data_IF_105517008753
#
_entry.id   IF_105517008753
#
_cell.length_a   1.000
_cell.length_b   1.000
_cell.length_c   1.000
_cell.angle_alpha   90.00
_cell.angle_beta   90.00
_cell.angle_gamma   90.00
#
_symmetry.space_group_name_H-M   'P 1'
#
loop_
_entity.id
_entity.type
_entity.pdbx_description
1 polymer ?
#
# COMPACT_ATOMS: atom_id res chain seq x y z
N UNK A 1 33.83 39.80 -62.22
CA UNK A 1 34.03 40.14 -60.33
C UNK A 1 33.23 38.73 -59.74
N UNK A 2 34.18 38.17 -59.20
CA UNK A 2 33.76 37.20 -58.30
C UNK A 2 33.56 38.09 -57.41
N UNK A 3 32.15 37.77 -56.90
CA UNK A 3 31.87 38.27 -55.39
C UNK A 3 31.70 36.57 -54.34
N UNK A 4 33.09 37.17 -53.49
CA UNK A 4 33.38 36.18 -51.92
C UNK A 4 32.55 36.63 -51.36
N UNK A 5 31.27 35.60 -50.62
CA UNK A 5 30.93 36.42 -49.59
C UNK A 5 31.54 34.96 -48.41
N UNK A 6 31.95 35.58 -47.59
CA UNK A 6 32.85 35.15 -45.77
C UNK A 6 31.56 35.26 -44.93
N UNK A 7 31.23 33.92 -44.81
CA UNK A 7 30.27 33.65 -43.56
C UNK A 7 30.69 33.81 -42.45
N UNK A 8 30.72 34.45 -41.41
CA UNK A 8 31.41 33.66 -39.93
C UNK A 8 30.47 33.50 -39.87
N UNK A 9 30.52 32.17 -39.26
CA UNK A 9 29.55 31.17 -38.06
C UNK A 9 30.49 31.42 -37.02
N UNK A 10 29.90 31.98 -36.24
CA UNK A 10 30.36 32.67 -34.57
C UNK A 10 29.62 31.04 -33.62
N UNK A 11 30.54 30.12 -33.44
CA UNK A 11 30.60 29.02 -32.84
C UNK A 11 31.21 28.87 -31.12
N UNK A 12 29.60 29.63 -30.15
CA UNK A 12 30.74 29.10 -28.77
C UNK A 12 30.41 27.97 -28.58
N UNK A 13 31.84 27.70 -28.10
CA UNK A 13 32.64 26.07 -27.67
C UNK A 13 32.17 26.69 -26.45
N UNK A 14 30.97 25.98 -25.78
CA UNK A 14 31.41 25.95 -24.00
C UNK A 14 32.34 25.16 -23.29
N UNK A 15 32.70 25.37 -22.59
CA UNK A 15 33.54 24.88 -21.72
C UNK A 15 33.21 23.53 -21.00
N UNK A 16 34.10 22.33 -21.05
CA UNK A 16 33.53 21.10 -20.73
C UNK A 16 32.75 21.08 -19.47
N UNK A 17 32.83 22.27 -18.12
CA UNK A 17 32.78 22.24 -17.14
C UNK A 17 31.35 22.93 -17.18
N UNK A 18 31.12 23.69 -17.87
CA UNK A 18 29.76 25.08 -18.44
C UNK A 18 28.84 23.62 -19.46
N UNK A 19 29.54 22.37 -19.54
CA UNK A 19 28.15 21.65 -20.11
C UNK A 19 28.01 20.65 -19.17
N UNK A 20 28.81 20.54 -18.15
CA UNK A 20 28.48 19.92 -17.12
C UNK A 20 27.73 20.33 -16.40
N UNK A 21 27.91 21.14 -15.86
CA UNK A 21 26.56 22.08 -14.64
C UNK A 21 25.66 22.54 -15.27
N UNK A 22 25.37 22.21 -17.26
CA UNK A 22 24.39 22.43 -17.35
C UNK A 22 23.44 21.43 -17.10
N UNK A 23 24.30 20.13 -17.65
CA UNK A 23 23.22 18.82 -17.54
C UNK A 23 22.78 18.87 -16.15
N UNK A 24 23.87 19.14 -15.29
CA UNK A 24 22.91 18.71 -13.81
C UNK A 24 22.08 19.91 -13.36
N UNK A 25 22.12 20.77 -14.07
CA UNK A 25 20.73 21.61 -13.61
C UNK A 25 19.87 21.17 -14.15
N UNK A 26 19.99 20.61 -15.48
CA UNK A 26 18.37 20.04 -16.47
C UNK A 26 18.15 19.01 -15.64
N UNK A 27 18.60 17.82 -14.38
CA UNK A 27 18.04 16.54 -14.30
C UNK A 27 16.82 16.97 -13.47
N UNK A 28 15.84 16.00 -13.26
CA UNK A 28 15.12 16.22 -12.02
C UNK A 28 15.62 15.50 -10.66
N UNK A 29 14.89 16.50 -9.59
CA UNK A 29 15.60 16.14 -8.75
C UNK A 29 15.53 14.75 -7.86
N UNK A 30 14.72 13.99 -8.18
CA UNK A 30 15.65 12.19 -7.95
C UNK A 30 16.48 12.17 -8.66
N UNK A 31 16.71 12.07 -9.99
CA UNK A 31 17.61 11.91 -11.24
C UNK A 31 19.22 12.08 -10.69
N UNK A 32 19.03 13.68 -10.50
CA UNK A 32 20.30 14.58 -9.87
C UNK A 32 20.62 13.61 -8.10
N UNK A 33 19.50 13.10 -7.10
CA UNK A 33 19.99 12.64 -6.38
C UNK A 33 21.01 10.98 -5.75
N UNK A 34 20.32 10.87 -6.77
CA UNK A 34 20.50 9.29 -7.63
C UNK A 34 21.94 9.29 -8.31
N UNK A 35 22.39 10.11 -8.97
CA UNK A 35 23.54 10.51 -9.63
C UNK A 35 24.59 11.04 -8.68
N UNK A 36 24.41 11.75 -7.55
CA UNK A 36 24.63 12.54 -6.20
C UNK A 36 25.60 11.36 -5.64
N UNK A 37 24.30 10.61 -5.19
CA UNK A 37 24.69 9.22 -4.90
C UNK A 37 25.94 8.37 -5.29
N UNK A 38 25.85 8.45 -6.34
CA UNK A 38 26.80 7.37 -7.78
C UNK A 38 28.22 7.76 -7.57
N UNK A 39 28.09 9.58 -7.82
CA UNK A 39 29.30 10.50 -7.66
C UNK A 39 29.82 10.65 -6.15
N UNK A 40 29.17 10.21 -4.94
CA UNK A 40 29.63 9.99 -3.82
C UNK A 40 30.24 8.68 -3.29
N UNK A 41 30.13 7.66 -4.14
CA UNK A 41 30.37 6.45 -3.98
C UNK A 41 31.98 6.51 -4.97
N UNK A 42 32.24 7.04 -5.79
CA UNK A 42 33.06 7.24 -6.43
C UNK A 42 34.10 8.38 -6.50
N UNK A 43 33.70 9.11 -6.30
CA UNK A 43 34.79 10.41 -5.73
C UNK A 43 35.27 10.79 -4.25
N UNK A 44 36.11 9.65 -3.64
CA UNK A 44 36.72 9.83 -2.42
C UNK A 44 36.76 11.22 -1.55
N UNK A 45 36.98 12.32 -2.36
CA UNK A 45 37.22 13.92 -1.70
C UNK A 45 35.32 14.34 -1.83
N UNK A 46 34.17 13.56 -2.23
CA UNK A 46 33.50 14.04 -1.81
C UNK A 46 32.20 13.38 -0.14
N UNK A 47 32.28 14.18 0.43
CA UNK A 47 31.32 13.79 1.55
C UNK A 47 30.37 14.56 2.19
N UNK A 48 29.18 13.73 2.41
CA UNK A 48 27.73 14.01 2.31
C UNK A 48 27.89 14.82 4.30
N UNK A 49 27.18 16.05 4.22
CA UNK A 49 27.29 16.31 5.72
C UNK A 49 26.11 15.74 6.68
N UNK A 50 26.07 15.33 7.73
CA UNK A 50 25.04 15.13 8.54
C UNK A 50 24.17 16.30 9.08
N UNK A 51 23.08 16.31 8.73
CA UNK A 51 22.22 17.29 8.95
C UNK A 51 21.94 17.31 10.84
N UNK A 52 22.43 16.20 11.23
CA UNK A 52 22.76 16.08 13.06
C UNK A 52 24.04 16.74 13.72
N UNK A 53 24.41 17.90 13.45
CA UNK A 53 25.17 19.32 13.96
C UNK A 53 24.48 19.91 14.15
N UNK A 54 23.47 20.41 14.86
CA UNK A 54 22.97 21.19 16.46
C UNK A 54 24.18 21.29 17.21
N UNK A 55 24.42 22.33 17.41
CA UNK A 55 25.77 22.29 18.58
C UNK A 55 25.11 21.58 20.02
N UNK A 56 26.23 20.86 19.85
CA UNK A 56 26.05 19.81 21.47
C UNK A 56 26.52 21.25 22.21
N UNK A 57 25.86 21.91 22.80
CA UNK A 57 26.13 23.30 23.93
C UNK A 57 26.63 22.00 24.97
N UNK A 58 28.34 22.57 25.42
CA UNK A 58 28.55 21.76 26.84
C UNK A 58 28.05 22.49 27.33
N UNK A 59 26.82 22.13 28.10
CA UNK A 59 26.14 22.20 29.55
C UNK A 59 26.31 20.88 29.95
N UNK A 60 27.42 20.50 30.97
CA UNK A 60 27.69 19.87 31.80
C UNK A 60 26.71 19.70 33.45
N UNK A 61 25.49 18.87 32.89
CA UNK A 61 24.67 18.60 33.63
C UNK A 61 24.82 17.44 34.58
N UNK A 62 25.08 16.98 35.75
CA UNK A 62 25.36 16.40 36.56
C UNK A 62 24.06 15.57 37.01
N UNK A 63 23.99 14.29 36.15
CA UNK A 63 22.78 13.60 36.39
C UNK A 63 23.33 12.07 37.47
N UNK A 64 23.23 12.50 38.55
CA UNK A 64 23.29 11.34 39.24
C UNK A 64 21.91 11.09 39.25
N UNK A 65 21.87 9.73 38.47
CA UNK A 65 20.34 8.81 38.31
C UNK A 65 20.80 7.51 38.42
N UNK A 66 20.25 7.40 39.27
CA UNK A 66 20.70 5.62 39.66
C UNK A 66 20.11 4.65 38.76
N UNK A 67 20.93 3.92 38.94
CA UNK A 67 20.66 2.65 37.94
C UNK A 67 19.80 1.63 38.25
N UNK A 68 18.78 1.81 37.44
CA UNK A 68 17.56 0.92 37.49
C UNK A 68 17.65 -0.18 36.20
N UNK A 69 18.24 -1.53 36.94
CA UNK A 69 18.88 -2.96 36.00
C UNK A 69 17.30 -3.21 35.57
N UNK A 70 17.80 -3.37 34.69
CA UNK A 70 16.86 -4.32 33.15
C UNK A 70 16.54 -5.77 33.30
N UNK A 71 15.34 -6.02 34.15
CA UNK A 71 14.82 -7.05 34.30
C UNK A 71 13.29 -6.88 35.51
N UNK A 72 12.15 -6.84 35.01
CA UNK A 72 10.93 -7.43 35.70
C UNK A 72 10.10 -8.16 35.31
N UNK A 73 9.60 -9.05 35.23
CA UNK A 73 8.72 -9.90 34.63
C UNK A 73 8.14 -9.25 35.51
N UNK A 74 6.70 -8.64 35.70
CA UNK A 74 5.63 -8.37 36.72
C UNK A 74 4.90 -9.61 37.01
N UNK A 75 5.47 -10.15 38.19
CA UNK A 75 4.95 -11.40 38.93
C UNK A 75 3.10 -11.26 39.17
N UNK A 76 2.43 -11.97 39.00
CA UNK A 76 0.78 -11.55 39.45
C UNK A 76 0.98 -11.27 40.68
N UNK A 77 1.79 -11.87 42.01
CA UNK A 77 1.70 -11.99 43.06
C UNK A 77 2.50 -10.63 43.65
N UNK A 78 2.65 -9.87 42.95
CA UNK A 78 3.34 -8.28 43.02
C UNK A 78 1.91 -7.13 43.06
N UNK A 79 0.91 -7.69 42.86
CA UNK A 79 -0.56 -6.63 42.44
C UNK A 79 -1.47 -7.03 43.24
N UNK A 80 -0.82 -6.27 44.64
CA UNK A 80 -2.02 -5.90 46.01
C UNK A 80 -3.16 -5.68 45.69
N UNK A 81 -4.07 -6.40 45.40
CA UNK A 81 -5.60 -6.20 45.21
C UNK A 81 -6.29 -5.53 46.00
N UNK A 82 -6.04 -5.56 47.85
CA UNK A 82 -6.14 -5.09 48.52
C UNK A 82 -6.33 -3.62 48.67
N UNK A 83 -5.34 -2.70 48.09
CA UNK A 83 -4.53 -1.53 47.94
C UNK A 83 -5.81 -0.64 46.79
N UNK A 84 -5.88 -1.51 45.76
CA UNK A 84 -6.97 -1.59 44.99
C UNK A 84 -8.11 -1.01 45.49
N UNK A 85 -8.77 -1.90 46.52
CA UNK A 85 -10.32 -2.00 47.16
C UNK A 85 -10.02 -1.05 48.59
N UNK A 86 -9.05 -0.62 48.81
CA UNK A 86 -8.98 0.76 50.03
C UNK A 86 -9.06 2.03 49.42
N UNK A 87 -10.65 2.61 50.01
CA UNK A 87 -11.12 3.50 49.48
C UNK A 87 -10.00 5.32 49.63
N UNK A 88 -9.44 4.59 50.91
CA UNK A 88 -8.40 5.64 51.37
C UNK A 88 -7.17 6.15 50.57
N UNK A 89 -6.76 5.79 50.54
CA UNK A 89 -5.60 5.97 49.49
C UNK A 89 -5.47 6.35 48.06
N UNK A 90 -5.18 7.91 47.62
CA UNK A 90 -5.14 8.18 45.98
C UNK A 90 -4.31 7.17 45.29
N UNK A 91 -4.31 6.44 44.07
CA UNK A 91 -3.31 5.50 43.63
C UNK A 91 -2.12 6.58 42.84
N UNK A 92 -0.93 6.03 43.09
CA UNK A 92 -0.16 6.70 42.57
C UNK A 92 -0.36 7.38 40.92
N UNK A 93 -0.90 6.78 40.39
CA UNK A 93 -1.27 7.24 38.89
C UNK A 93 -1.97 8.43 38.66
N UNK A 94 -2.21 9.11 39.90
CA UNK A 94 -3.47 10.14 39.66
C UNK A 94 -1.95 11.25 40.35
N UNK A 95 -1.07 10.80 41.32
CA UNK A 95 0.05 11.44 41.70
C UNK A 95 1.30 11.87 40.59
N UNK A 96 1.48 11.19 39.56
CA UNK A 96 2.14 11.31 38.39
C UNK A 96 1.70 12.63 37.54
N UNK A 97 2.87 13.75 37.82
CA UNK A 97 2.59 15.05 37.23
C UNK A 97 2.86 14.47 35.36
N UNK A 98 1.31 14.70 33.88
CA UNK A 98 1.81 14.39 33.01
C UNK A 98 2.67 15.33 32.22
N UNK A 99 4.12 15.56 32.89
CA UNK A 99 4.88 16.36 31.70
C UNK A 99 5.23 16.08 30.49
N UNK A 100 4.29 15.98 29.39
CA UNK A 100 4.19 16.35 28.80
C UNK A 100 4.43 17.63 27.96
N UNK A 101 5.59 17.76 27.38
CA UNK A 101 5.92 19.29 26.26
C UNK A 101 5.05 18.73 25.02
N UNK A 102 4.54 20.39 24.21
CA UNK A 102 3.97 19.98 22.96
C UNK A 102 5.10 19.65 22.11
N UNK A 103 6.27 19.30 22.10
CA UNK A 103 6.86 19.07 21.57
C UNK A 103 7.41 18.20 21.09
N UNK A 104 7.05 17.04 22.13
CA UNK A 104 7.02 15.86 21.84
C UNK A 104 6.22 14.58 20.89
N UNK A 105 7.22 14.40 19.83
CA UNK A 105 6.80 13.86 18.52
C UNK A 105 6.24 12.77 18.95
N UNK A 106 4.61 12.43 18.44
CA UNK A 106 4.11 11.58 18.61
C UNK A 106 4.32 10.76 18.16
N UNK A 107 5.61 9.87 17.72
CA UNK A 107 5.51 8.49 16.62
C UNK A 107 4.24 8.13 16.78
N UNK A 108 3.75 8.35 15.43
CA UNK A 108 2.32 7.65 15.02
C UNK A 108 2.09 6.86 15.08
N UNK A 109 1.55 5.46 15.49
CA UNK A 109 1.92 4.04 14.95
C UNK A 109 1.47 4.19 13.35
N UNK A 110 2.06 3.88 12.91
CA UNK A 110 2.53 3.07 11.41
C UNK A 110 1.16 1.90 11.43
N UNK A 111 0.00 2.46 11.61
CA UNK A 111 -1.04 1.41 11.31
C UNK A 111 -0.63 0.19 9.92
N UNK A 112 -0.26 -0.65 10.08
CA UNK A 112 -0.51 -1.51 8.87
C UNK A 112 -1.44 -1.94 8.69
N UNK A 113 -2.30 -1.72 7.43
CA UNK A 113 -3.29 -1.88 6.71
C UNK A 113 -3.31 -3.03 6.13
N UNK A 114 -4.39 -4.24 6.34
CA UNK A 114 -4.66 -5.71 6.48
C UNK A 114 -4.66 -5.84 4.66
N UNK A 115 -3.78 -7.18 4.34
CA UNK A 115 -3.36 -6.90 3.09
C UNK A 115 -5.12 -8.16 2.40
N UNK A 116 -5.90 -8.04 1.16
CA UNK A 116 -6.97 -9.14 0.92
C UNK A 116 -6.53 -9.99 1.14
N UNK A 117 -5.28 -10.33 0.59
CA UNK A 117 -5.02 -12.15 1.17
C UNK A 117 -5.01 -12.14 2.64
N UNK A 118 -4.70 -11.43 3.26
CA UNK A 118 -4.25 -11.75 4.58
C UNK A 118 -6.07 -11.92 5.36
N UNK A 119 -6.85 -11.01 4.91
CA UNK A 119 -7.83 -11.23 5.46
C UNK A 119 -8.66 -12.16 4.92
N UNK A 120 -8.95 -12.93 3.31
CA UNK A 120 -9.04 -14.11 3.44
C UNK A 120 -8.89 -15.07 4.46
N UNK A 121 -7.32 -15.53 4.41
CA UNK A 121 -6.60 -16.11 5.17
C UNK A 121 -7.03 -16.22 6.73
N UNK A 122 -7.68 -15.03 7.51
CA UNK A 122 -8.39 -15.06 8.49
C UNK A 122 -9.64 -15.15 8.70
N UNK A 123 -10.48 -15.12 7.48
CA UNK A 123 -11.69 -15.54 7.65
C UNK A 123 -11.73 -17.34 7.39
N UNK A 124 -10.47 -18.06 6.42
CA UNK A 124 -10.48 -19.48 6.47
C UNK A 124 -10.40 -20.02 7.58
N UNK A 125 -9.44 -19.58 9.02
CA UNK A 125 -9.52 -19.91 10.11
C UNK A 125 -10.43 -20.17 10.85
N UNK A 126 -12.03 -19.62 9.98
CA UNK A 126 -12.80 -19.28 10.85
C UNK A 126 -14.17 -20.73 10.61
N UNK A 127 -13.88 -21.41 9.62
CA UNK A 127 -14.05 -22.78 8.88
C UNK A 127 -13.18 -23.86 9.03
N UNK A 128 -14.03 -25.21 9.75
CA UNK A 128 -13.49 -26.20 10.55
C UNK A 128 -12.97 -27.17 8.80
N UNK A 129 -11.43 -27.22 8.88
CA UNK A 129 -11.16 -27.64 7.27
C UNK A 129 -9.62 -28.57 8.23
N UNK A 130 -9.41 -29.78 7.61
CA UNK A 130 -8.84 -30.40 7.77
C UNK A 130 -6.94 -29.92 7.14
N UNK A 131 -6.38 -30.69 8.23
CA UNK A 131 -4.61 -29.71 7.69
C UNK A 131 -4.88 -29.86 6.11
N UNK A 132 -5.04 -30.90 5.02
CA UNK A 132 -5.11 -30.86 3.51
C UNK A 132 -5.63 -30.07 3.13
N UNK A 133 -7.25 -29.69 3.59
CA UNK A 133 -7.87 -28.88 2.94
C UNK A 133 -7.87 -27.64 3.07
N UNK A 134 -6.75 -27.37 4.45
CA UNK A 134 -6.45 -26.05 4.78
C UNK A 134 -5.62 -25.37 3.46
N UNK A 135 -4.27 -26.52 3.30
CA UNK A 135 -3.28 -26.34 2.39
C UNK A 135 -3.78 -25.97 1.14
N UNK A 136 -4.98 -26.62 0.64
CA UNK A 136 -5.46 -26.07 -0.76
C UNK A 136 -6.53 -25.08 -0.58
N UNK A 137 -6.79 -25.10 0.85
CA UNK A 137 -7.58 -23.47 0.71
C UNK A 137 -6.57 -21.96 0.83
N UNK A 138 -5.36 -22.27 1.50
CA UNK A 138 -3.97 -21.22 1.28
C UNK A 138 -3.75 -20.81 -0.10
N UNK A 139 -3.56 -22.63 -0.51
CA UNK A 139 -2.88 -22.07 -2.09
C UNK A 139 -3.86 -21.28 -3.38
N UNK A 140 -5.37 -21.83 -3.19
CA UNK A 140 -6.69 -20.90 -3.57
C UNK A 140 -6.69 -19.78 -3.44
N UNK A 141 -6.52 -19.52 -2.33
CA UNK A 141 -6.59 -18.00 -1.85
C UNK A 141 -5.30 -17.03 -2.30
N UNK A 142 -4.08 -17.81 -2.51
CA UNK A 142 -2.68 -17.34 -3.15
C UNK A 142 -3.06 -17.22 -4.57
N UNK A 143 -3.45 -18.00 -4.95
CA UNK A 143 -4.02 -17.95 -6.62
C UNK A 143 -4.68 -16.71 -6.86
N UNK A 144 -5.95 -16.17 -5.96
CA UNK A 144 -7.05 -14.60 -6.34
C UNK A 144 -6.30 -13.87 -7.08
N UNK A 145 -6.42 -13.01 -8.44
CA UNK A 145 -6.15 -11.97 -8.87
C UNK A 145 -6.41 -10.44 -7.78
N UNK A 146 -5.50 -9.74 -7.87
CA UNK A 146 -6.38 -8.44 -7.19
C UNK A 146 -7.78 -8.03 -7.42
N UNK A 147 -8.37 -8.31 -8.47
CA UNK A 147 -9.65 -8.18 -8.93
C UNK A 147 -10.91 -8.80 -8.05
N UNK A 148 -10.03 -10.08 -7.73
CA UNK A 148 -11.16 -11.23 -6.59
C UNK A 148 -11.12 -12.60 -7.46
N UNK A 149 -10.24 -12.62 -8.87
CA UNK A 149 -10.63 -14.11 -9.60
C UNK A 149 -10.21 -15.16 -9.68
N UNK A 150 -10.57 -16.26 -9.87
CA UNK A 150 -9.30 -17.18 -10.16
C UNK A 150 -9.59 -17.35 -11.64
N UNK A 151 -8.75 -17.10 -12.38
CA UNK A 151 -8.48 -17.84 -13.95
C UNK A 151 -7.97 -18.60 -14.39
N UNK A 152 -7.41 -19.66 -13.64
CA UNK A 152 -6.83 -20.58 -13.86
C UNK A 152 -7.75 -22.00 -14.07
N UNK A 153 -7.87 -23.12 -14.82
CA UNK A 153 -8.81 -23.77 -14.76
C UNK A 153 -8.43 -25.19 -13.52
N UNK A 154 -9.35 -25.85 -12.97
CA UNK A 154 -8.88 -26.35 -11.81
C UNK A 154 -7.81 -27.70 -11.82
N UNK A 155 -7.65 -27.58 -13.76
CA UNK A 155 -6.66 -29.14 -13.78
C UNK A 155 -5.43 -28.80 -13.70
N UNK A 156 -5.41 -27.22 -14.02
CA UNK A 156 -4.11 -26.42 -13.99
C UNK A 156 -3.77 -26.32 -12.44
N UNK A 157 -4.50 -25.96 -11.50
CA UNK A 157 -4.29 -25.72 -10.10
C UNK A 157 -4.21 -26.74 -9.58
N UNK A 158 -4.43 -28.25 -10.16
CA UNK A 158 -4.07 -29.66 -9.52
C UNK A 158 -2.89 -29.76 -9.52
N UNK A 159 -2.66 -29.81 -10.73
CA UNK A 159 -1.21 -29.94 -11.35
C UNK A 159 0.15 -29.08 -10.50
N UNK A 160 -0.30 -27.80 -10.23
CA UNK A 160 0.35 -26.66 -9.65
C UNK A 160 0.55 -26.60 -8.29
N UNK A 161 -0.40 -27.75 -7.85
CA UNK A 161 -0.12 -28.05 -6.39
C UNK A 161 0.53 -29.00 -6.24
N UNK A 162 0.80 -30.24 -7.30
CA UNK A 162 1.36 -31.29 -7.02
C UNK A 162 2.93 -31.20 -7.41
N UNK A 163 3.27 -29.78 -7.95
CA UNK A 163 4.42 -29.93 -8.34
C UNK A 163 4.93 -28.80 -7.51
N UNK A 164 4.65 -27.87 -7.18
CA UNK A 164 4.86 -26.72 -6.07
C UNK A 164 5.34 -27.12 -5.00
N UNK A 165 4.07 -27.64 -4.17
CA UNK A 165 3.84 -27.93 -2.58
C UNK A 165 3.99 -29.40 -2.61
N UNK A 166 4.29 -30.65 -3.27
CA UNK A 166 4.02 -32.09 -3.49
C UNK A 166 2.64 -32.19 -2.65
N UNK A 167 1.33 -31.78 -3.16
CA UNK A 167 0.62 -32.28 -2.46
C UNK A 167 -0.35 -32.98 -3.74
N UNK A 168 -0.91 -33.81 -3.11
CA UNK A 168 -1.60 -34.34 -4.67
C UNK A 168 -2.92 -34.43 -4.23
N UNK A 169 -3.98 -33.97 -4.29
CA UNK A 169 -4.84 -33.61 -4.49
C UNK A 169 -5.86 -34.17 -6.01
N UNK A 170 -7.68 -34.33 -5.52
CA UNK A 170 -8.42 -34.33 -6.98
C UNK A 170 -9.12 -33.61 -6.90
N UNK A 171 -9.32 -33.47 -8.56
CA UNK A 171 -10.42 -32.17 -9.05
C UNK A 171 -11.44 -31.81 -8.01
N UNK A 172 -12.51 -33.29 -7.32
CA UNK A 172 -13.09 -33.30 -6.54
C UNK A 172 -13.26 -32.94 -5.17
N UNK A 173 -12.08 -32.73 -4.42
CA UNK A 173 -11.17 -32.22 -3.80
C UNK A 173 -10.84 -30.58 -3.86
N UNK A 174 -10.32 -30.15 -4.58
CA UNK A 174 -10.19 -28.68 -5.29
C UNK A 174 -12.15 -28.35 -5.15
N UNK A 175 -13.16 -28.65 -5.83
CA UNK A 175 -13.95 -28.16 -5.96
C UNK A 175 -15.16 -27.82 -4.52
N UNK A 176 -15.14 -28.86 -4.09
CA UNK A 176 -15.29 -28.77 -2.19
C UNK A 176 -14.76 -27.52 -1.64
N UNK A 177 -13.29 -27.78 -1.36
CA UNK A 177 -12.95 -26.12 -0.92
C UNK A 177 -13.24 -25.05 -2.01
N UNK A 178 -13.30 -24.77 -2.91
CA UNK A 178 -14.29 -23.85 -3.68
C UNK A 178 -15.19 -23.30 -3.56
N UNK A 179 -16.03 -23.91 -3.35
CA UNK A 179 -17.81 -23.86 -2.74
C UNK A 179 -16.84 -23.24 -1.32
N UNK A 180 -16.42 -23.51 -0.08
CA UNK A 180 -16.28 -22.71 1.05
C UNK A 180 -15.81 -21.41 0.55
N UNK A 181 -14.42 -21.47 -0.46
CA UNK A 181 -13.94 -19.77 -0.59
C UNK A 181 -15.18 -18.99 -1.25
N UNK A 182 -15.89 -19.53 -2.19
CA UNK A 182 -17.38 -18.33 -2.49
C UNK A 182 -18.18 -18.26 -1.52
N UNK A 183 -18.04 -18.74 -0.07
CA UNK A 183 -18.64 -18.40 1.03
C UNK A 183 -17.74 -17.68 1.67
N UNK A 184 -16.66 -17.01 1.16
CA UNK A 184 -16.00 -15.97 1.90
C UNK A 184 -16.46 -14.39 1.52
N UNK A 185 -15.89 -13.45 2.45
CA UNK A 185 -16.38 -12.49 2.02
C UNK A 185 -15.06 -11.66 1.37
N UNK A 186 -15.54 -10.92 0.75
CA UNK A 186 -16.66 -10.31 0.11
C UNK A 186 -17.43 -11.09 -0.90
N UNK A 187 -18.45 -11.18 -0.93
CA UNK A 187 -19.29 -12.45 -1.64
C UNK A 187 -18.66 -11.71 -3.38
N UNK A 188 -18.74 -13.12 -3.61
CA UNK A 188 -18.37 -13.99 -5.35
C UNK A 188 -16.37 -13.62 -5.32
N UNK A 189 -15.82 -13.36 -4.57
CA UNK A 189 -14.27 -13.92 -4.52
C UNK A 189 -14.07 -15.29 -4.87
N UNK A 190 -13.01 -15.71 -5.75
CA UNK A 190 -12.48 -16.66 -5.72
C UNK A 190 -13.49 -17.28 -7.03
N UNK A 191 -14.83 -16.44 -7.76
CA UNK A 191 -14.82 -16.64 -9.49
C UNK A 191 -13.92 -17.04 -10.53
N UNK A 192 -14.77 -17.55 -11.18
CA UNK A 192 -13.53 -17.53 -12.47
C UNK A 192 -14.21 -16.39 -13.75
N UNK A 193 -15.14 -16.22 -13.58
CA UNK A 193 -16.00 -15.15 -15.41
C UNK A 193 -16.82 -14.06 -14.04
N UNK A 194 -17.22 -13.09 -14.45
CA UNK A 194 -18.30 -12.23 -14.13
C UNK A 194 -19.64 -12.67 -13.69
N UNK A 195 -19.86 -13.79 -15.16
CA UNK A 195 -21.15 -13.91 -14.92
C UNK A 195 -20.80 -15.38 -13.56
N UNK A 196 -20.54 -15.96 -12.77
CA UNK A 196 -20.18 -16.59 -11.94
C UNK A 196 -20.17 -15.72 -10.71
N UNK A 197 -19.39 -14.47 -10.74
CA UNK A 197 -19.44 -13.54 -9.63
C UNK A 197 -20.52 -12.84 -9.45
N UNK A 198 -21.29 -12.64 -10.20
CA UNK A 198 -22.52 -12.00 -9.83
C UNK A 198 -23.52 -12.83 -9.31
N UNK A 199 -23.84 -13.97 -9.93
CA UNK A 199 -24.58 -15.47 -9.68
C UNK A 199 -23.84 -15.70 -8.18
N UNK A 200 -22.99 -15.63 -7.48
CA UNK A 200 -22.70 -15.97 -6.45
C UNK A 200 -23.16 -15.03 -5.43
N UNK A 201 -22.90 -13.54 -5.58
CA UNK A 201 -23.48 -12.51 -5.29
C UNK A 201 -25.02 -12.63 -4.87
N UNK A 202 -26.09 -12.59 -5.78
CA UNK A 202 -27.19 -13.17 -6.20
C UNK A 202 -27.81 -13.66 -5.13
N UNK A 203 -26.88 -15.53 -5.18
CA UNK A 203 -27.41 -16.10 -4.05
C UNK A 203 -27.21 -15.79 -2.77
N UNK A 204 -26.37 -15.14 -2.51
CA UNK A 204 -25.95 -15.15 -1.11
C UNK A 204 -27.07 -13.79 0.04
N UNK A 205 -27.86 -13.32 -1.43
CA UNK A 205 -28.69 -11.87 -1.52
C UNK A 205 -30.38 -12.89 -0.48
N UNK A 206 -30.82 -11.90 -0.60
CA UNK A 206 -32.51 -12.41 0.25
C UNK A 206 -33.09 -12.54 -1.09
N UNK A 207 -34.11 -14.00 -1.37
CA UNK A 207 -34.69 -14.01 -2.20
C UNK A 207 -35.92 -13.36 -2.68
N UNK A 208 -36.08 -12.43 -3.30
CA UNK A 208 -37.09 -11.80 -3.57
C UNK A 208 -37.41 -12.25 -5.41
N UNK A 209 -38.61 -11.87 -5.64
CA UNK A 209 -39.11 -12.35 -6.80
C UNK A 209 -38.13 -11.45 -8.25
N UNK A 210 -37.65 -10.14 -8.19
CA UNK A 210 -36.29 -9.41 -8.76
C UNK A 210 -35.24 -10.14 -8.75
N UNK A 211 -34.44 -10.58 -7.40
CA UNK A 211 -33.31 -11.84 -7.54
C UNK A 211 -33.75 -13.02 -8.11
N UNK A 212 -34.56 -13.43 -7.80
CA UNK A 212 -34.70 -14.79 -8.65
C UNK A 212 -34.11 -14.68 -10.49
N UNK A 213 -35.35 -13.97 -10.89
CA UNK A 213 -35.37 -13.22 -12.16
C UNK A 213 -33.87 -12.92 -12.49
N UNK A 214 -33.29 -12.07 -11.67
CA UNK A 214 -32.10 -11.72 -11.73
C UNK A 214 -30.83 -12.85 -11.99
N UNK A 215 -31.09 -13.50 -10.94
CA UNK A 215 -30.25 -15.15 -11.12
C UNK A 215 -30.63 -15.71 -12.67
N UNK A 216 -31.59 -15.85 -12.48
CA UNK A 216 -32.15 -16.69 -13.94
C UNK A 216 -32.06 -15.95 -15.46
N UNK A 217 -31.84 -14.71 -15.15
CA UNK A 217 -31.02 -13.90 -16.52
C UNK A 217 -29.54 -13.91 -16.51
N UNK A 218 -28.81 -13.61 -15.44
CA UNK A 218 -27.67 -13.76 -15.39
C UNK A 218 -26.79 -15.57 -15.81
N UNK A 219 -27.79 -16.37 -15.35
CA UNK A 219 -27.62 -17.69 -15.42
C UNK A 219 -28.02 -18.54 -16.73
N UNK A 220 -28.65 -17.49 -17.72
CA UNK A 220 -29.65 -18.60 -18.92
C UNK A 220 -29.68 -17.47 -20.13
N UNK A 221 -29.28 -16.00 -19.72
CA UNK A 221 -29.04 -15.13 -20.95
C UNK A 221 -28.15 -13.89 -20.31
N UNK A 222 -26.89 -14.44 -20.03
CA UNK A 222 -25.79 -13.14 -19.68
C UNK A 222 -25.65 -12.32 -21.17
N UNK A 223 -25.57 -13.17 -22.12
CA UNK A 223 -24.95 -12.35 -23.50
C UNK A 223 -26.38 -11.45 -23.83
N UNK A 224 -27.63 -11.33 -23.27
CA UNK A 224 -28.95 -10.45 -23.50
C UNK A 224 -28.89 -9.26 -23.03
N UNK A 225 -28.59 -9.77 -21.45
CA UNK A 225 -28.29 -8.98 -20.22
C UNK A 225 -27.00 -7.82 -21.10
N UNK A 226 -25.77 -8.71 -21.23
CA UNK A 226 -24.66 -7.28 -21.67
C UNK A 226 -25.12 -6.37 -22.90
N UNK A 227 -25.74 -6.75 -23.85
CA UNK A 227 -26.35 -6.14 -25.23
C UNK A 227 -27.78 -5.72 -24.72
N UNK A 228 -27.73 -5.37 -23.49
CA UNK A 228 -29.52 -4.53 -23.23
C UNK A 228 -30.61 -4.91 -24.18
N UNK A 229 -30.58 -6.01 -24.61
CA UNK A 229 -31.67 -6.91 -25.39
C UNK A 229 -32.77 -7.07 -23.92
N UNK A 230 -33.37 -5.91 -23.42
CA UNK A 230 -34.43 -6.26 -22.87
C UNK A 230 -35.94 -6.57 -23.62
N UNK A 231 -36.30 -6.15 -24.84
CA UNK A 231 -37.02 -6.64 -25.53
C UNK A 231 -37.11 -8.31 -25.33
N UNK A 232 -36.11 -8.95 -25.76
CA UNK A 232 -35.87 -10.34 -25.72
C UNK A 232 -36.10 -11.33 -24.35
N UNK A 233 -35.57 -10.56 -23.41
CA UNK A 233 -35.93 -11.16 -21.95
C UNK A 233 -37.33 -10.88 -21.39
N UNK A 234 -37.82 -9.81 -21.57
CA UNK A 234 -39.54 -9.70 -21.80
C UNK A 234 -40.04 -10.81 -22.28
N UNK A 235 -39.79 -11.08 -23.75
CA UNK A 235 -40.60 -12.17 -24.50
C UNK A 235 -40.15 -13.71 -23.75
N UNK A 236 -38.92 -14.09 -23.49
CA UNK A 236 -39.03 -15.10 -22.92
C UNK A 236 -38.94 -15.55 -21.84
N UNK A 237 -38.96 -14.47 -20.76
CA UNK A 237 -39.42 -14.67 -19.09
C UNK A 237 -41.13 -14.30 -19.19
N UNK A 238 -41.85 -14.04 -19.76
CA UNK A 238 -43.14 -13.40 -19.99
C UNK A 238 -43.19 -12.34 -18.88
N UNK A 239 -42.52 -12.21 -18.40
CA UNK A 239 -42.78 -10.77 -16.80
C UNK A 239 -42.84 -9.62 -17.20
N UNK A 240 -43.92 -8.57 -16.56
CA UNK A 240 -43.92 -7.11 -16.40
C UNK A 240 -42.39 -6.27 -16.68
N UNK A 241 -42.97 -5.10 -17.21
CA UNK A 241 -41.58 -4.14 -17.54
C UNK A 241 -40.99 -3.77 -16.07
N UNK A 242 -42.15 -3.48 -15.56
CA UNK A 242 -41.79 -3.07 -13.80
C UNK A 242 -40.41 -4.35 -13.18
N UNK A 243 -41.14 -5.33 -13.32
CA UNK A 243 -40.04 -6.33 -12.96
C UNK A 243 -39.13 -6.64 -12.95
N UNK A 244 -38.64 -7.05 -14.70
CA UNK A 244 -37.88 -6.89 -15.73
C UNK A 244 -36.86 -5.44 -15.01
N UNK A 245 -37.18 -4.33 -14.66
CA UNK A 245 -36.52 -2.99 -14.60
C UNK A 245 -36.03 -3.16 -12.92
N UNK A 246 -36.81 -3.25 -12.41
CA UNK A 246 -36.08 -4.21 -10.49
C UNK A 246 -35.19 -5.27 -10.94
N UNK A 247 -34.81 -6.23 -11.38
CA UNK A 247 -34.11 -7.03 -11.24
C UNK A 247 -33.03 -6.30 -11.99
N UNK A 248 -32.75 -5.52 -13.18
CA UNK A 248 -31.34 -4.82 -13.34
C UNK A 248 -31.13 -4.32 -12.11
N UNK A 249 -31.64 -3.41 -12.26
CA UNK A 249 -31.31 -2.73 -10.81
C UNK A 249 -30.56 -3.58 -9.94
N UNK A 250 -30.83 -4.27 -9.12
CA UNK A 250 -30.49 -5.70 -8.64
C UNK A 250 -29.53 -5.88 -8.99
N UNK A 251 -29.18 -6.04 -10.43
CA UNK A 251 -28.07 -6.18 -10.90
C UNK A 251 -26.89 -5.60 -10.84
N UNK A 252 -27.14 -4.08 -11.21
CA UNK A 252 -26.64 -2.97 -11.45
C UNK A 252 -25.90 -2.42 -10.01
N UNK A 253 -26.63 -2.97 -8.86
CA UNK A 253 -26.00 -2.81 -7.55
C UNK A 253 -24.83 -3.85 -7.09
N UNK A 254 -24.57 -4.61 -8.01
CA UNK A 254 -23.59 -5.94 -7.58
C UNK A 254 -22.38 -5.03 -7.82
N UNK A 255 -21.46 -5.98 -6.94
CA UNK A 255 -19.78 -5.36 -7.32
C UNK A 255 -19.04 -6.49 -8.08
N UNK A 256 -18.67 -6.15 -9.54
CA UNK A 256 -18.36 -6.85 -10.89
C UNK A 256 -17.07 -7.00 -10.01
N UNK A 257 -15.68 -6.18 -8.77
CA UNK A 257 -14.58 -6.71 -8.69
C UNK A 257 -14.26 -6.91 -6.94
N UNK A 258 -14.51 -7.85 -6.63
CA UNK A 258 -14.63 -7.99 -5.28
C UNK A 258 -13.69 -7.42 -4.35
N UNK A 259 -12.08 -8.00 -5.17
CA UNK A 259 -10.86 -7.23 -4.76
C UNK A 259 -10.31 -5.90 -4.57
N UNK A 260 -11.12 -5.33 -5.13
CA UNK A 260 -10.96 -3.69 -5.84
C UNK A 260 -10.96 -2.70 -4.45
N UNK A 261 -11.71 -2.80 -3.25
CA UNK A 261 -11.51 -2.55 -2.17
C UNK A 261 -10.65 -2.59 -1.21
N UNK A 262 -9.63 -3.46 -1.42
CA UNK A 262 -8.10 -3.85 -0.80
C UNK A 262 -7.06 -3.17 -1.51
N UNK A 263 -7.47 -3.48 -2.39
CA UNK A 263 -6.35 -2.34 -3.54
C UNK A 263 -6.02 -0.85 -3.51
N UNK A 264 -6.96 -0.34 -2.76
CA UNK A 264 -6.43 1.30 -2.47
C UNK A 264 -5.43 1.42 -1.05
N UNK A 265 -5.55 0.28 0.02
CA UNK A 265 -4.98 0.69 1.44
C UNK A 265 -3.40 -0.11 1.17
N UNK A 266 -2.73 -0.73 -0.03
CA UNK A 266 -1.76 -1.16 0.16
C UNK A 266 -0.83 -0.49 -1.11
N UNK A 267 -1.35 0.21 -1.70
CA UNK A 267 -0.54 1.32 -2.90
C UNK A 267 -0.01 2.41 -1.77
N UNK A 268 1.29 2.28 -1.66
CA UNK A 268 1.85 3.71 -1.14
C UNK A 268 1.55 4.30 -2.35
N UNK A 269 0.61 5.18 -1.98
CA UNK A 269 0.29 6.43 -2.64
C UNK A 269 2.16 7.09 -3.21
N UNK A 270 2.01 7.48 -4.29
CA UNK A 270 3.39 7.78 -4.76
C UNK A 270 3.27 9.39 -4.49
N UNK A 271 3.74 9.78 -3.41
CA UNK A 271 3.72 11.41 -2.82
C UNK A 271 4.21 11.96 -4.06
N UNK A 272 3.77 12.67 -4.69
CA UNK A 272 4.52 13.73 -5.73
C UNK A 272 4.95 14.98 -4.56
N UNK A 273 6.56 14.95 -4.53
CA UNK A 273 7.18 15.86 -3.78
C UNK A 273 6.79 17.21 -4.79
N UNK A 274 6.91 18.39 -4.33
CA UNK A 274 6.58 19.67 -5.00
C UNK A 274 7.52 20.04 -5.04
N UNK A 275 8.48 21.11 -5.79
CA UNK A 275 9.63 21.37 -5.63
C UNK A 275 9.81 22.95 -4.83
N UNK A 276 8.12 23.75 -4.76
CA UNK A 276 8.20 24.94 -3.97
C UNK A 276 6.90 24.76 -3.66
N UNK A 277 6.62 25.40 -2.22
CA UNK A 277 5.14 25.74 -1.75
C UNK A 277 5.00 27.10 -1.38
N UNK A 278 3.89 27.74 -2.14
CA UNK A 278 3.03 29.14 -2.10
C UNK A 278 2.08 28.39 -0.85
N UNK A 279 2.29 30.00 0.08
CA UNK A 279 0.99 30.07 1.09
C UNK A 279 0.53 31.60 1.30
N UNK A 280 0.05 31.85 1.43
CA UNK A 280 -0.89 33.54 1.51
C UNK A 280 -0.78 33.42 2.92
N UNK A 281 0.19 34.18 3.37
CA UNK A 281 -0.22 35.09 4.83
C UNK A 281 -0.64 36.28 4.57
N UNK A 282 -1.27 36.79 5.27
CA UNK A 282 -1.95 38.12 5.66
C UNK A 282 -1.86 38.84 4.09
N UNK A 283 -2.12 38.40 3.11
CA UNK A 283 -2.58 38.53 1.74
C UNK A 283 -1.29 38.68 0.87
N UNK A 284 0.16 38.31 1.72
CA UNK A 284 1.20 38.86 0.90
C UNK A 284 1.86 36.89 0.31
N UNK A 285 1.65 36.83 -0.87
CA UNK A 285 2.70 35.64 -1.14
C UNK A 285 3.68 35.37 -0.99
N UNK A 286 3.65 34.17 0.23
CA UNK A 286 4.88 33.67 0.93
C UNK A 286 5.27 32.59 -0.09
N UNK A 287 6.91 32.47 -1.09
CA UNK A 287 6.89 31.27 -1.56
C UNK A 287 7.86 30.51 -0.90
N UNK A 288 8.35 29.57 0.03
CA UNK A 288 8.76 28.48 0.00
C UNK A 288 9.48 27.63 -0.62
N UNK A 289 10.88 27.45 -0.79
CA UNK A 289 11.47 26.30 -1.51
C UNK A 289 11.37 25.28 -0.65
N UNK A 290 10.96 24.14 -1.11
CA UNK A 290 11.15 22.25 -0.31
C UNK A 290 12.51 22.28 -0.56
N UNK A 291 13.49 22.90 0.38
CA UNK A 291 15.03 22.25 0.99
C UNK A 291 15.60 20.97 1.06
N UNK A 292 14.33 20.06 1.46
CA UNK A 292 14.36 18.51 2.09
C UNK A 292 15.22 17.93 0.91
N UNK A 293 15.67 18.60 -0.37
CA UNK A 293 16.00 17.41 -1.64
C UNK A 293 17.42 17.18 -1.67
N UNK A 294 18.73 18.01 -1.26
CA UNK A 294 19.93 18.21 -1.59
C UNK A 294 20.73 18.22 -0.15
N UNK A 295 21.24 16.77 0.06
CA UNK A 295 21.98 17.30 1.19
C UNK A 295 22.99 17.62 1.19
N UNK A 296 23.53 18.77 2.80
CA UNK A 296 24.75 19.47 2.28
C UNK A 296 26.52 18.62 1.72
N UNK A 297 26.63 19.13 0.81
CA UNK A 297 28.24 18.69 0.68
C UNK A 297 29.44 19.41 1.23
N UNK A 298 30.18 18.47 1.37
CA UNK A 298 31.56 19.12 1.98
C UNK A 298 32.52 18.64 1.38
N UNK A 299 33.89 18.73 1.15
CA UNK A 299 34.83 18.16 0.54
C UNK A 299 35.53 17.90 1.64
N UNK A 300 35.67 16.63 1.38
CA UNK A 300 36.85 15.74 2.75
C UNK A 300 38.38 16.73 3.14
N UNK A 301 37.93 16.69 4.72
CA UNK A 301 39.09 16.82 5.59
C UNK A 301 40.27 16.66 5.23
N UNK A 302 40.70 15.69 4.66
CA UNK A 302 42.29 14.70 4.12
C UNK A 302 42.37 15.31 3.09
N UNK A 303 41.53 15.78 1.37
CA UNK A 303 41.65 16.38 0.96
C UNK A 303 42.02 17.63 0.61
N UNK A 304 41.80 18.70 1.49
CA UNK A 304 41.31 20.21 1.65
C UNK A 304 43.61 20.25 2.42
N UNK A 305 43.57 19.54 3.22
CA UNK A 305 44.56 19.59 4.05
C UNK A 305 46.38 18.99 3.05
N UNK A 306 45.92 18.24 2.30
CA UNK A 306 46.94 17.79 1.07
C UNK A 306 47.16 18.69 0.15
N UNK A 307 45.93 19.29 0.15
CA UNK A 307 45.84 20.35 -1.05
C UNK A 307 46.84 21.17 -0.53
N UNK A 308 46.57 21.83 0.78
CA UNK A 308 47.39 23.34 1.63
C UNK A 308 48.59 22.35 1.63
N UNK A 309 48.80 21.23 1.68
CA UNK A 309 50.39 21.05 1.92
C UNK A 309 51.19 21.14 0.64
N UNK A 310 50.44 20.99 -0.65
CA UNK A 310 50.66 21.02 -2.07
C UNK A 310 51.44 22.54 -2.82
N UNK A 311 51.73 23.73 -1.73
CA UNK A 311 52.04 24.74 -2.38
C UNK A 311 53.36 25.11 -2.25
#
# INVERSE_FOLDING_TARGET
MLKQFLNLKLSQKLSPQQIQLMKLIQLPTQAFEQRLKEEMNENPALEGGNEDEYEKDEFELDNDYDDYDENDRIEADDINIDEYLSDDETPDYKTQVNNYSEDDERESPLAASLSFHQDLINQLNTFILNDQERQIAEFLVGSIDDMGYIRRSISDIVDDMAFTQAIYTDEAAVEKIFQIIHQLEPSGVGARDLQECLLLQLKHKTPTESVELATDIIENQFDAFTKKHYDKLLQKYGVTNELLKKAIQEIEKLNPKPGGSYAGNSKITENVVPDFAIRIVDGELELSLNGRNAPTLHVSKDYQEMMQTYK
#
